data_IF_347280652119
#
_entry.id   IF_347280652119
#
_cell.length_a   1.000
_cell.length_b   1.000
_cell.length_c   1.000
_cell.angle_alpha   90.00
_cell.angle_beta   90.00
_cell.angle_gamma   90.00
#
_symmetry.space_group_name_H-M   'P 1'
#
loop_
_entity.id
_entity.type
_entity.pdbx_description
1 polymer ?
#
# COMPACT_ATOMS: atom_id res chain seq x y z
N UNK A 1 -16.95 -8.55 -30.84
CA UNK A 1 -15.56 -8.42 -30.34
C UNK A 1 -15.28 -9.74 -29.02
N UNK A 2 -14.36 -10.53 -28.85
CA UNK A 2 -14.28 -11.19 -27.67
C UNK A 2 -13.69 -10.50 -27.06
N UNK A 3 -14.39 -10.74 -25.74
CA UNK A 3 -13.42 -9.51 -24.41
C UNK A 3 -12.44 -10.74 -23.97
N UNK A 4 -11.15 -10.01 -24.71
CA UNK A 4 -10.08 -10.52 -24.05
C UNK A 4 -9.92 -10.30 -22.33
N UNK A 5 -9.89 -11.08 -21.06
CA UNK A 5 -9.99 -10.62 -19.90
C UNK A 5 -8.03 -10.57 -19.48
N UNK A 6 -8.05 -9.63 -18.49
CA UNK A 6 -6.18 -9.31 -18.24
C UNK A 6 -6.57 -10.02 -16.96
N UNK A 7 -4.88 -10.24 -16.44
CA UNK A 7 -5.02 -10.79 -15.30
C UNK A 7 -4.92 -9.30 -14.42
N UNK A 8 -4.57 -9.44 -12.98
CA UNK A 8 -3.82 -8.58 -12.60
C UNK A 8 -2.35 -8.14 -13.06
N UNK A 9 -1.45 -9.25 -13.01
CA UNK A 9 -0.33 -9.54 -13.15
C UNK A 9 -0.02 -8.71 -14.59
N UNK A 10 -0.80 -9.55 -15.93
CA UNK A 10 -0.93 -8.73 -16.66
C UNK A 10 -0.79 -7.41 -16.86
N UNK A 11 -1.55 -7.03 -15.89
CA UNK A 11 -2.16 -5.57 -16.11
C UNK A 11 -0.95 -4.84 -15.39
N UNK A 12 -0.23 -5.20 -14.68
CA UNK A 12 0.43 -4.34 -14.14
C UNK A 12 1.97 -4.36 -15.02
N UNK A 13 2.36 -5.61 -15.49
CA UNK A 13 3.91 -5.71 -16.09
C UNK A 13 3.27 -4.93 -17.07
N UNK A 14 2.26 -4.44 -18.11
CA UNK A 14 1.98 -3.40 -19.10
C UNK A 14 2.02 -1.82 -18.82
N UNK A 15 1.22 -2.12 -17.56
CA UNK A 15 1.65 -0.63 -16.89
C UNK A 15 3.38 -0.56 -16.24
N UNK A 16 3.83 -1.11 -15.83
CA UNK A 16 5.21 -1.26 -15.76
C UNK A 16 6.16 -0.47 -17.33
N UNK A 17 6.11 -1.12 -18.27
CA UNK A 17 6.32 -0.60 -19.45
C UNK A 17 6.38 0.56 -19.86
N UNK A 18 5.03 1.05 -19.38
CA UNK A 18 4.76 2.21 -19.91
C UNK A 18 5.09 3.59 -19.13
N UNK A 19 5.97 2.74 -17.55
CA UNK A 19 6.31 3.23 -16.89
C UNK A 19 8.14 3.63 -16.71
N UNK A 20 8.44 2.63 -17.48
CA UNK A 20 9.77 2.92 -18.29
C UNK A 20 9.98 3.35 -19.20
N UNK A 21 8.86 4.21 -20.15
CA UNK A 21 8.67 4.72 -20.95
C UNK A 21 8.37 4.75 -22.46
N UNK A 22 7.92 3.33 -22.26
CA UNK A 22 7.55 2.71 -23.51
C UNK A 22 5.96 3.61 -24.38
N UNK A 23 6.02 4.03 -25.76
CA UNK A 23 5.23 5.15 -25.92
C UNK A 23 3.60 4.35 -25.89
N UNK A 24 2.41 5.22 -25.27
CA UNK A 24 1.09 4.51 -24.80
C UNK A 24 0.35 3.81 -26.47
N UNK A 25 0.50 4.47 -27.80
CA UNK A 25 -0.05 3.72 -28.73
C UNK A 25 1.10 2.52 -29.37
N UNK A 26 2.00 2.51 -29.25
CA UNK A 26 3.17 0.76 -29.19
C UNK A 26 2.60 -0.25 -28.14
N UNK A 27 2.66 0.49 -26.81
CA UNK A 27 2.24 -0.71 -26.05
C UNK A 27 0.85 -0.81 -26.54
N UNK A 28 -0.20 -0.62 -26.31
CA UNK A 28 -1.51 -0.64 -26.82
C UNK A 28 -1.53 -1.35 -28.14
N UNK A 29 -0.64 -1.71 -29.33
CA UNK A 29 -0.62 -2.89 -30.46
C UNK A 29 -0.57 -3.63 -29.73
N UNK A 30 0.84 -3.73 -28.71
CA UNK A 30 1.77 -4.56 -28.33
C UNK A 30 1.04 -5.77 -27.79
N UNK A 31 -0.03 -5.30 -27.03
CA UNK A 31 -0.75 -6.08 -26.04
C UNK A 31 -2.41 -6.25 -26.40
N UNK A 32 -2.53 -5.84 -27.69
CA UNK A 32 -4.23 -5.71 -28.38
C UNK A 32 -4.43 -5.34 -27.32
N UNK A 33 -4.69 -3.96 -26.94
CA UNK A 33 -5.39 -3.14 -26.01
C UNK A 33 -5.89 -1.91 -26.35
N UNK A 34 -6.95 -1.35 -26.38
CA UNK A 34 -7.05 -0.06 -26.40
C UNK A 34 -6.36 1.12 -25.65
N UNK A 35 -5.64 2.21 -26.06
CA UNK A 35 -5.12 3.13 -25.29
C UNK A 35 -5.81 4.21 -24.28
N UNK A 36 -7.41 3.80 -24.55
CA UNK A 36 -8.35 4.38 -23.32
C UNK A 36 -8.63 2.90 -22.45
N UNK A 37 -8.48 1.94 -22.58
CA UNK A 37 -8.17 1.06 -21.55
C UNK A 37 -6.82 0.94 -20.58
N UNK A 38 -6.08 1.50 -21.08
CA UNK A 38 -4.50 1.94 -21.43
C UNK A 38 -4.68 2.67 -19.93
N UNK A 39 -5.35 3.88 -20.20
CA UNK A 39 -5.40 5.25 -19.54
C UNK A 39 -6.36 4.72 -18.01
N UNK A 40 -7.57 3.84 -18.59
CA UNK A 40 -8.37 3.50 -17.26
C UNK A 40 -7.11 2.50 -16.36
N UNK A 41 -6.71 1.93 -16.38
CA UNK A 41 -5.86 1.09 -15.57
C UNK A 41 -4.66 1.89 -14.96
N UNK A 42 -3.93 2.60 -15.81
CA UNK A 42 -3.23 3.51 -15.41
C UNK A 42 -3.97 4.20 -14.12
N UNK A 43 -4.90 4.98 -14.08
CA UNK A 43 -5.61 6.17 -13.19
C UNK A 43 -6.11 5.13 -12.25
N UNK A 44 -6.50 3.99 -12.47
CA UNK A 44 -6.83 3.13 -11.11
C UNK A 44 -5.66 2.67 -10.33
N UNK A 45 -4.99 2.24 -11.12
CA UNK A 45 -3.10 2.26 -10.09
C UNK A 45 -2.95 2.92 -9.30
N UNK A 46 -2.98 4.30 -9.96
CA UNK A 46 -2.58 5.43 -9.41
C UNK A 46 -3.55 5.89 -7.81
N UNK A 47 -5.09 5.95 -8.23
CA UNK A 47 -5.70 6.24 -7.22
C UNK A 47 -5.28 5.26 -6.15
N UNK A 48 -5.33 3.34 -6.39
CA UNK A 48 -5.02 2.66 -5.36
C UNK A 48 -3.97 2.95 -4.79
N UNK A 49 -3.00 3.31 -5.33
CA UNK A 49 -1.77 3.76 -4.86
C UNK A 49 -1.96 4.46 -3.45
N UNK A 50 -2.34 5.65 -3.92
CA UNK A 50 -2.50 7.14 -3.21
C UNK A 50 -3.97 6.57 -1.75
N UNK A 51 -4.56 5.26 -2.03
CA UNK A 51 -5.47 4.60 -1.20
C UNK A 51 -4.39 4.07 -0.16
N UNK A 52 -3.49 3.13 -0.47
CA UNK A 52 -2.77 2.53 0.18
C UNK A 52 -1.72 3.40 1.21
N UNK A 53 -0.98 4.57 0.38
CA UNK A 53 -0.54 5.53 0.95
C UNK A 53 -1.13 5.70 2.69
N UNK A 54 -2.29 6.22 2.79
CA UNK A 54 -3.02 6.89 3.07
C UNK A 54 -3.52 5.57 4.37
N UNK A 55 -3.54 4.32 3.84
CA UNK A 55 -3.78 3.15 5.10
C UNK A 55 -2.67 3.54 5.51
N UNK A 56 -1.42 3.17 5.00
CA UNK A 56 -0.15 2.67 5.38
C UNK A 56 -0.04 3.69 6.50
N UNK A 57 0.00 4.90 6.11
CA UNK A 57 0.09 6.25 7.56
C UNK A 57 -0.45 6.37 8.17
N UNK A 58 -1.87 5.42 8.35
CA UNK A 58 -2.77 5.38 9.61
C UNK A 58 -2.22 3.83 10.43
N UNK A 59 -1.59 3.56 9.84
CA UNK A 59 -1.24 2.21 10.39
C UNK A 59 0.22 2.42 11.29
N UNK A 60 0.61 3.39 10.63
CA UNK A 60 2.12 4.02 11.14
C UNK A 60 1.75 5.03 12.68
N UNK A 61 0.63 5.61 12.11
CA UNK A 61 0.32 6.53 13.38
C UNK A 61 -0.42 5.90 14.70
N UNK A 62 -1.36 4.86 14.29
CA UNK A 62 -1.52 3.89 15.43
C UNK A 62 -0.34 2.75 16.45
N UNK A 63 0.38 2.51 15.26
CA UNK A 63 1.49 2.17 16.28
C UNK A 63 2.00 2.79 16.74
N UNK A 64 2.37 4.29 16.19
CA UNK A 64 3.41 5.07 17.45
C UNK A 64 2.27 5.12 18.90
N UNK A 65 1.49 5.50 18.51
CA UNK A 65 0.37 5.69 19.63
C UNK A 65 0.58 4.46 20.53
N UNK A 66 0.07 3.43 20.03
CA UNK A 66 0.10 1.93 20.98
C UNK A 66 1.80 1.88 21.17
N UNK A 67 2.62 1.92 20.92
CA UNK A 67 4.26 1.63 21.38
C UNK A 67 4.37 2.93 22.57
N UNK A 68 4.08 4.11 22.55
CA UNK A 68 4.17 4.90 23.44
C UNK A 68 2.84 4.70 25.08
N UNK A 69 1.52 3.98 24.93
CA UNK A 69 1.18 3.42 25.58
C UNK A 69 1.67 2.29 26.23
N UNK A 70 2.06 1.72 25.34
CA UNK A 70 2.66 0.05 26.05
C UNK A 70 4.23 0.75 26.86
N UNK A 71 5.09 1.96 26.60
CA UNK A 71 6.11 2.42 27.07
C UNK A 71 5.32 3.00 28.82
N UNK A 72 4.40 3.38 28.48
CA UNK A 72 3.76 4.07 29.54
C UNK A 72 3.45 2.88 30.47
N UNK A 73 2.61 2.13 30.13
CA UNK A 73 1.64 0.85 31.00
C UNK A 73 3.41 0.23 31.62
N UNK A 74 4.76 0.21 31.22
CA UNK A 74 5.67 -0.80 31.41
C UNK A 74 6.24 0.20 32.61
N UNK A 75 6.25 1.12 32.52
CA UNK A 75 6.49 1.83 33.42
C UNK A 75 6.08 2.07 34.72
N UNK A 76 4.93 1.92 34.54
CA UNK A 76 3.68 1.73 35.54
C UNK A 76 3.77 0.57 36.57
N UNK A 77 3.97 -0.59 35.67
CA UNK A 77 4.36 -1.69 36.21
C UNK A 77 5.72 -1.73 36.37
N UNK A 78 6.70 -1.26 36.26
CA UNK A 78 7.85 -1.19 36.60
C UNK A 78 7.70 -0.52 38.37
N UNK A 79 6.98 0.93 37.88
CA UNK A 79 6.97 0.96 39.62
C UNK A 79 6.22 0.12 41.25
N UNK A 80 5.32 -0.50 40.21
CA UNK A 80 4.69 -1.33 41.09
C UNK A 80 5.57 -2.47 41.73
N UNK A 81 6.20 -3.36 40.69
CA UNK A 81 6.50 -4.06 41.15
C UNK A 81 7.83 -3.62 42.52
N UNK A 82 8.49 -2.46 41.79
CA UNK A 82 9.47 -1.85 43.11
C UNK A 82 9.03 -1.63 44.44
N UNK A 83 7.59 -1.36 44.61
CA UNK A 83 7.29 -1.16 45.95
C UNK A 83 6.59 -2.56 46.32
N UNK A 84 6.42 -3.12 45.52
CA UNK A 84 6.11 -4.73 46.32
C UNK A 84 7.57 -5.31 46.73
N UNK A 85 8.43 -5.05 46.05
CA UNK A 85 10.14 -5.83 46.82
C UNK A 85 9.96 -4.67 48.00
N UNK A 86 9.97 -3.56 48.51
CA UNK A 86 10.15 -2.81 49.17
C UNK A 86 9.30 -3.36 50.60
N UNK A 87 8.00 -3.74 50.17
CA UNK A 87 7.38 -4.32 51.29
C UNK A 87 7.23 -5.23 52.18
N UNK A 88 8.22 -6.41 50.91
CA UNK A 88 8.36 -7.78 51.70
C UNK A 88 10.02 -8.02 52.51
#
# INVERSE_FOLDING_TARGET
MERKSYTQQEIKMILQELADGRPIEETAKAHDVSRATLYRWKKRAEQSGAQEISRLKKVDEENQRLKSLLAEAALEIQALKEQLKQRG
#
